data_IF_151836498134
#
_entry.id   IF_151836498134
#
_cell.length_a   1.000
_cell.length_b   1.000
_cell.length_c   1.000
_cell.angle_alpha   90.00
_cell.angle_beta   90.00
_cell.angle_gamma   90.00
#
_symmetry.space_group_name_H-M   'P 1'
#
loop_
_entity.id
_entity.type
_entity.pdbx_description
1 polymer ?
#
# COMPACT_ATOMS: atom_id res chain seq x y z
N UNK A 1 18.70 -8.02 -37.89
CA UNK A 1 18.34 -7.27 -39.39
C UNK A 1 19.46 -6.65 -39.15
N UNK A 2 20.71 -7.20 -39.93
CA UNK A 2 21.77 -6.73 -40.23
C UNK A 2 22.22 -5.57 -41.02
N UNK A 3 22.51 -4.45 -40.22
CA UNK A 3 22.76 -3.02 -41.52
C UNK A 3 24.60 -2.90 -41.31
N UNK A 4 25.01 -3.68 -42.32
CA UNK A 4 25.75 -3.11 -42.80
C UNK A 4 26.16 -2.37 -42.97
N UNK A 5 27.54 -1.23 -42.68
CA UNK A 5 27.43 0.39 -42.70
C UNK A 5 28.38 0.22 -43.73
N UNK A 6 27.99 0.63 -45.10
CA UNK A 6 28.24 0.53 -46.39
C UNK A 6 29.75 1.47 -46.39
N UNK A 7 31.04 1.36 -46.44
CA UNK A 7 32.10 2.31 -46.50
C UNK A 7 32.19 2.81 -47.90
N UNK A 8 32.28 2.15 -48.77
CA UNK A 8 32.62 2.59 -50.08
C UNK A 8 31.74 3.48 -50.75
N UNK A 9 30.60 4.23 -49.96
CA UNK A 9 30.08 5.51 -50.79
C UNK A 9 30.50 6.74 -50.38
N UNK A 10 31.54 6.97 -49.78
CA UNK A 10 32.37 8.49 -49.62
C UNK A 10 33.23 8.69 -50.12
N UNK A 11 34.03 7.95 -51.22
CA UNK A 11 34.95 7.99 -51.84
C UNK A 11 34.40 8.86 -53.25
N UNK A 12 34.56 10.35 -53.07
CA UNK A 12 34.02 11.46 -53.95
C UNK A 12 35.19 10.99 -55.16
N UNK A 13 34.42 10.97 -56.26
CA UNK A 13 35.22 10.20 -57.12
C UNK A 13 35.85 12.10 -58.07
N UNK A 14 35.28 13.31 -57.17
CA UNK A 14 35.48 14.28 -57.52
C UNK A 14 37.03 14.88 -57.45
N UNK A 15 37.71 14.40 -56.08
CA UNK A 15 39.14 14.56 -55.61
C UNK A 15 40.13 14.19 -56.65
N UNK A 16 39.53 13.17 -56.72
CA UNK A 16 40.78 12.60 -57.75
C UNK A 16 41.32 12.89 -59.52
N UNK A 17 40.09 13.88 -59.85
CA UNK A 17 40.26 14.26 -60.79
C UNK A 17 40.59 15.58 -61.29
N UNK A 18 41.04 16.23 -59.65
CA UNK A 18 41.95 18.09 -59.65
C UNK A 18 43.05 17.82 -58.97
N UNK A 19 43.70 16.68 -58.81
CA UNK A 19 45.30 15.93 -59.05
C UNK A 19 45.46 15.74 -60.29
N UNK A 20 45.02 15.49 -60.74
CA UNK A 20 45.60 15.04 -62.52
C UNK A 20 45.84 16.55 -62.94
N UNK A 21 44.58 17.26 -63.21
CA UNK A 21 44.84 18.61 -63.86
C UNK A 21 46.16 19.43 -63.19
N UNK A 22 46.33 19.28 -62.04
CA UNK A 22 47.11 20.44 -61.03
C UNK A 22 48.58 20.02 -61.56
N UNK A 23 49.03 18.48 -61.97
CA UNK A 23 50.54 17.95 -62.02
C UNK A 23 50.69 17.91 -63.69
N UNK A 24 50.00 18.62 -64.59
CA UNK A 24 50.27 18.74 -65.97
C UNK A 24 50.25 20.00 -66.74
N UNK A 25 50.36 21.21 -65.74
CA UNK A 25 50.47 22.54 -65.98
C UNK A 25 51.50 23.19 -65.43
N UNK A 26 52.81 22.58 -65.87
CA UNK A 26 54.09 23.21 -66.03
C UNK A 26 54.53 23.93 -67.26
N UNK A 27 54.86 24.88 -67.59
CA UNK A 27 54.99 25.02 -69.14
C UNK A 27 56.35 24.64 -69.73
N UNK A 28 56.29 24.12 -71.04
CA UNK A 28 57.32 23.44 -70.99
C UNK A 28 58.63 24.90 -71.54
N UNK A 29 59.75 24.99 -71.07
CA UNK A 29 60.48 25.97 -71.24
C UNK A 29 61.39 25.35 -72.24
N UNK A 30 60.96 25.80 -73.62
CA UNK A 30 62.20 25.22 -74.95
C UNK A 30 63.21 26.11 -74.81
N UNK A 31 64.29 25.57 -74.39
CA UNK A 31 65.92 26.64 -74.53
C UNK A 31 65.99 26.51 -76.14
N UNK A 32 65.84 27.15 -77.16
CA UNK A 32 66.93 27.40 -77.93
C UNK A 32 67.57 28.64 -77.76
N UNK A 33 68.70 28.18 -77.92
CA UNK A 33 70.10 28.90 -78.01
C UNK A 33 69.73 30.17 -78.99
N UNK A 34 69.91 31.49 -78.33
CA UNK A 34 70.63 32.95 -78.81
C UNK A 34 70.62 34.06 -77.89
N UNK A 35 71.80 34.81 -77.92
CA UNK A 35 72.28 35.50 -77.69
C UNK A 35 72.17 36.57 -76.16
N UNK A 36 73.57 36.78 -75.57
CA UNK A 36 73.42 37.32 -74.11
C UNK A 36 73.21 39.04 -74.20
N UNK A 37 72.25 39.43 -73.81
CA UNK A 37 71.80 40.51 -73.16
C UNK A 37 70.08 40.46 -72.36
N UNK A 38 69.60 39.14 -72.16
CA UNK A 38 68.53 39.28 -71.31
C UNK A 38 68.48 38.30 -69.70
N UNK A 39 69.61 37.96 -69.24
CA UNK A 39 69.68 37.16 -68.42
C UNK A 39 69.41 38.09 -66.88
N UNK A 40 69.33 38.87 -66.91
CA UNK A 40 69.06 40.01 -65.61
C UNK A 40 67.21 40.20 -65.44
N UNK A 41 66.72 40.13 -66.46
CA UNK A 41 65.34 40.40 -66.59
C UNK A 41 64.80 39.20 -66.41
N UNK A 42 65.21 38.22 -67.04
CA UNK A 42 64.23 36.38 -66.68
C UNK A 42 64.45 36.07 -64.92
N UNK A 43 65.71 36.26 -64.41
CA UNK A 43 65.80 36.21 -63.19
C UNK A 43 65.34 36.82 -62.40
N UNK A 44 64.39 37.97 -62.43
CA UNK A 44 63.80 39.03 -61.57
C UNK A 44 62.28 38.38 -62.05
N UNK A 45 61.90 37.70 -63.33
CA UNK A 45 60.81 37.46 -63.51
C UNK A 45 60.70 35.98 -62.84
N UNK A 46 61.42 35.34 -62.91
CA UNK A 46 61.74 34.01 -61.96
C UNK A 46 61.02 34.00 -60.79
N UNK A 47 61.80 34.97 -59.85
CA UNK A 47 61.65 35.23 -58.73
C UNK A 47 60.53 36.02 -58.02
N UNK A 48 59.86 36.93 -58.78
CA UNK A 48 58.59 36.80 -58.82
C UNK A 48 57.45 36.41 -58.87
N UNK A 49 57.61 35.15 -59.86
CA UNK A 49 56.66 33.79 -59.88
C UNK A 49 56.87 33.27 -58.70
N UNK A 50 58.06 33.02 -58.48
CA UNK A 50 58.35 31.66 -56.71
C UNK A 50 57.21 32.20 -56.15
N UNK A 51 57.72 34.18 -55.86
CA UNK A 51 57.05 34.93 -54.37
C UNK A 51 55.59 34.70 -54.59
N UNK A 52 54.63 34.68 -56.08
CA UNK A 52 53.83 34.48 -55.93
C UNK A 52 53.16 33.49 -55.85
N UNK A 53 53.66 31.94 -56.81
CA UNK A 53 53.42 30.95 -56.22
C UNK A 53 53.22 30.42 -54.77
N UNK A 54 54.35 30.84 -53.73
CA UNK A 54 54.28 31.10 -52.69
C UNK A 54 53.41 31.81 -51.40
N UNK A 55 52.92 32.60 -52.25
CA UNK A 55 51.75 33.66 -51.83
C UNK A 55 50.53 32.62 -51.83
N UNK A 56 50.46 32.02 -53.19
CA UNK A 56 49.43 31.17 -53.77
C UNK A 56 49.16 30.11 -52.62
N UNK A 57 49.83 29.61 -52.56
CA UNK A 57 50.18 28.21 -51.96
C UNK A 57 49.58 28.43 -50.18
N UNK A 58 50.47 29.56 -49.57
CA UNK A 58 49.91 30.02 -48.63
C UNK A 58 48.18 30.31 -48.68
N UNK A 59 47.89 31.23 -48.96
CA UNK A 59 46.25 31.36 -49.03
C UNK A 59 46.08 29.98 -49.40
N UNK A 60 46.19 29.35 -50.04
CA UNK A 60 45.54 27.67 -50.32
C UNK A 60 45.49 26.84 -49.21
N UNK A 61 46.58 26.88 -48.23
CA UNK A 61 46.81 26.30 -46.79
C UNK A 61 46.38 26.71 -45.65
N UNK A 62 46.12 28.40 -45.97
CA UNK A 62 45.33 29.18 -44.89
C UNK A 62 43.68 29.13 -44.93
N UNK A 63 43.35 28.96 -46.34
CA UNK A 63 42.26 28.63 -46.92
C UNK A 63 41.06 27.18 -46.24
N UNK A 64 42.16 26.34 -46.47
CA UNK A 64 42.29 24.96 -46.10
C UNK A 64 42.10 24.42 -44.81
N UNK A 65 43.04 25.22 -44.26
CA UNK A 65 43.20 25.11 -42.55
C UNK A 65 41.71 25.76 -41.73
N UNK A 66 41.71 27.02 -42.82
CA UNK A 66 40.30 27.62 -41.99
C UNK A 66 38.66 26.42 -42.75
N UNK A 67 38.81 26.22 -43.63
CA UNK A 67 37.78 25.43 -43.63
C UNK A 67 37.49 23.93 -42.83
N UNK A 68 39.00 22.94 -42.43
CA UNK A 68 38.98 22.02 -41.99
C UNK A 68 38.36 22.60 -40.55
N UNK A 69 38.77 23.59 -39.51
CA UNK A 69 38.57 24.19 -38.70
C UNK A 69 37.07 24.13 -38.29
N UNK A 70 36.29 25.33 -39.54
CA UNK A 70 35.13 25.41 -39.73
C UNK A 70 34.60 23.57 -39.64
N UNK A 71 35.01 22.35 -40.35
CA UNK A 71 34.24 20.98 -40.57
C UNK A 71 34.47 20.73 -38.65
N UNK A 72 35.87 21.00 -37.83
CA UNK A 72 35.54 20.70 -36.49
C UNK A 72 34.88 21.00 -35.75
N UNK A 73 34.46 22.48 -36.02
CA UNK A 73 33.44 23.10 -35.21
C UNK A 73 32.32 22.50 -35.09
N UNK A 74 31.27 22.34 -36.79
CA UNK A 74 30.65 21.24 -36.98
C UNK A 74 30.32 19.86 -36.43
N UNK A 75 31.56 19.49 -36.17
CA UNK A 75 31.48 18.09 -35.86
C UNK A 75 31.64 17.84 -34.52
N UNK A 76 32.20 19.01 -33.52
CA UNK A 76 32.23 19.12 -32.47
C UNK A 76 30.47 19.64 -31.96
N UNK A 77 30.00 20.22 -32.52
CA UNK A 77 28.68 20.81 -32.33
C UNK A 77 28.00 19.49 -32.21
N UNK A 78 27.43 18.98 -33.45
CA UNK A 78 27.26 17.38 -33.81
C UNK A 78 27.47 16.05 -32.63
N UNK A 79 28.40 16.00 -31.97
CA UNK A 79 29.04 15.36 -30.82
C UNK A 79 28.23 15.50 -29.66
N UNK A 80 28.28 16.99 -29.73
CA UNK A 80 27.61 17.54 -28.29
C UNK A 80 26.17 17.57 -28.42
N UNK A 81 25.86 17.76 -29.58
CA UNK A 81 23.80 17.04 -29.59
C UNK A 81 24.00 15.88 -29.19
N UNK A 82 24.33 15.09 -29.74
CA UNK A 82 24.27 13.53 -29.60
C UNK A 82 24.34 12.80 -28.31
N UNK A 83 25.74 13.89 -27.82
CA UNK A 83 26.03 13.23 -25.94
C UNK A 83 24.73 13.57 -25.42
N UNK A 84 24.29 14.65 -25.21
CA UNK A 84 22.86 15.90 -24.93
C UNK A 84 21.36 14.52 -25.04
N UNK A 85 21.53 13.91 -25.87
CA UNK A 85 20.65 13.09 -26.66
C UNK A 85 20.67 11.76 -25.80
N UNK A 86 21.60 11.42 -25.89
CA UNK A 86 22.28 10.09 -25.06
C UNK A 86 21.54 10.22 -23.97
N UNK A 87 22.37 10.92 -23.09
CA UNK A 87 22.37 11.61 -21.46
C UNK A 87 20.47 11.58 -21.16
N UNK A 88 19.93 12.45 -22.30
CA UNK A 88 18.19 12.00 -22.14
C UNK A 88 17.51 11.02 -22.49
N UNK A 89 18.38 9.88 -23.13
CA UNK A 89 17.41 8.65 -23.31
C UNK A 89 17.67 7.87 -22.09
N UNK A 90 19.00 8.10 -21.71
CA UNK A 90 19.40 6.81 -20.50
C UNK A 90 18.12 7.21 -19.08
N UNK A 91 18.52 8.73 -19.36
CA UNK A 91 17.31 9.02 -18.14
C UNK A 91 16.36 8.33 -17.91
N UNK A 92 15.49 8.57 -19.07
CA UNK A 92 13.94 7.93 -19.32
C UNK A 92 14.53 6.21 -19.15
N UNK A 93 15.21 5.76 -19.57
CA UNK A 93 15.46 4.37 -19.42
C UNK A 93 15.42 3.74 -18.18
N UNK A 94 16.36 4.81 -17.26
CA UNK A 94 16.44 4.41 -15.84
C UNK A 94 15.29 4.70 -15.46
N UNK A 95 14.03 5.86 -15.65
CA UNK A 95 12.90 5.96 -14.91
C UNK A 95 11.90 4.53 -15.35
N UNK A 96 11.89 4.29 -16.89
CA UNK A 96 11.05 3.34 -17.18
C UNK A 96 11.20 1.91 -16.65
N UNK A 97 12.49 1.96 -16.28
CA UNK A 97 12.80 0.51 -15.43
C UNK A 97 12.51 0.29 -13.94
N UNK A 98 12.75 1.25 -13.49
CA UNK A 98 12.37 1.96 -12.00
C UNK A 98 10.67 1.73 -11.77
N UNK A 99 10.09 2.18 -13.08
CA UNK A 99 8.25 2.03 -12.96
C UNK A 99 7.92 0.59 -13.42
N UNK A 100 8.76 -0.20 -14.02
CA UNK A 100 8.57 -1.29 -13.95
C UNK A 100 8.76 -2.45 -13.20
N UNK A 101 9.83 -2.25 -12.25
CA UNK A 101 10.41 -2.32 -10.74
C UNK A 101 9.09 -2.56 -9.91
N UNK A 102 8.14 -1.34 -9.78
CA UNK A 102 8.01 -1.12 -8.99
C UNK A 102 6.19 -1.46 -9.06
N UNK A 103 5.96 -2.05 -10.52
CA UNK A 103 4.56 -2.58 -10.97
C UNK A 103 5.32 -3.94 -11.13
N UNK A 104 6.39 -4.39 -10.63
CA UNK A 104 6.75 -6.16 -10.60
C UNK A 104 5.79 -6.07 -9.18
N UNK A 105 7.07 -5.43 -7.81
CA UNK A 105 6.35 -5.52 -6.84
C UNK A 105 5.00 -5.47 -6.16
N UNK A 106 4.79 -4.25 -7.09
CA UNK A 106 2.86 -4.48 -6.68
C UNK A 106 2.10 -5.55 -6.86
N UNK A 107 2.21 -6.13 -8.21
CA UNK A 107 1.71 -7.39 -8.22
C UNK A 107 2.37 -8.71 -7.93
N UNK A 108 3.50 -8.78 -7.68
CA UNK A 108 3.88 -9.75 -6.16
C UNK A 108 2.86 -9.61 -5.56
N UNK A 109 2.56 -8.38 -4.65
CA UNK A 109 1.78 -8.12 -3.26
C UNK A 109 0.91 -8.44 -4.02
N UNK A 110 -0.20 -7.81 -4.64
CA UNK A 110 -1.44 -8.26 -5.02
C UNK A 110 -1.35 -10.19 -5.18
N UNK A 111 -0.60 -10.70 -6.09
CA UNK A 111 -0.80 -12.21 -6.06
C UNK A 111 -0.99 -13.12 -5.00
N UNK A 112 -0.36 -12.31 -3.66
CA UNK A 112 -0.02 -13.01 -2.73
C UNK A 112 -0.89 -12.50 -1.49
N UNK A 113 -1.78 -11.64 -1.66
CA UNK A 113 -2.94 -11.34 -1.33
C UNK A 113 -4.01 -12.20 -1.80
N UNK A 114 -3.94 -12.49 -3.20
CA UNK A 114 -5.16 -13.28 -3.76
C UNK A 114 -4.81 -14.73 -3.29
N UNK A 115 -3.77 -15.11 -3.60
CA UNK A 115 -3.18 -16.34 -2.86
C UNK A 115 -3.76 -16.83 -1.28
N UNK A 116 -3.38 -16.01 -0.40
CA UNK A 116 -3.73 -15.79 0.86
C UNK A 116 -5.33 -16.00 0.96
N UNK A 117 -5.87 -14.80 -0.08
CA UNK A 117 -7.87 -15.05 -0.08
C UNK A 117 -8.29 -16.21 -0.33
N UNK A 118 -7.30 -16.96 -1.49
CA UNK A 118 -7.59 -18.30 -2.01
C UNK A 118 -7.62 -19.29 -1.19
N UNK A 119 -6.34 -19.51 -0.39
CA UNK A 119 -6.43 -20.17 0.71
C UNK A 119 -7.28 -20.27 1.70
N UNK A 120 -7.81 -19.46 1.96
CA UNK A 120 -8.76 -18.91 2.85
C UNK A 120 -9.91 -19.58 2.65
N UNK A 121 -10.50 -19.57 1.46
CA UNK A 121 -11.82 -19.73 0.52
C UNK A 121 -11.95 -21.34 0.53
N UNK A 122 -10.42 -21.63 0.39
CA UNK A 122 -10.53 -23.58 0.55
C UNK A 122 -10.47 -24.21 1.38
N UNK A 123 -9.80 -23.42 2.94
CA UNK A 123 -9.76 -23.59 4.00
C UNK A 123 -11.73 -23.73 4.47
N UNK A 124 -12.43 -22.49 4.03
CA UNK A 124 -13.53 -22.31 4.51
C UNK A 124 -14.82 -23.22 3.60
N UNK A 125 -14.40 -23.64 2.15
CA UNK A 125 -15.03 -24.86 1.60
C UNK A 125 -15.06 -25.90 2.37
N UNK A 126 -13.77 -26.45 2.51
CA UNK A 126 -13.51 -27.63 3.24
C UNK A 126 -14.06 -27.95 4.74
N UNK A 127 -14.36 -26.88 5.20
CA UNK A 127 -14.86 -26.92 6.80
C UNK A 127 -16.25 -27.03 6.37
N UNK A 128 -17.13 -26.56 5.06
CA UNK A 128 -18.45 -26.23 4.99
C UNK A 128 -18.92 -27.50 3.91
N UNK A 129 -17.97 -28.49 3.44
CA UNK A 129 -18.14 -29.69 2.97
C UNK A 129 -17.88 -30.80 4.15
N UNK A 130 -17.26 -30.29 5.44
CA UNK A 130 -16.78 -31.40 6.35
C UNK A 130 -17.78 -31.13 7.27
N UNK A 131 -18.27 -30.47 7.11
CA UNK A 131 -19.66 -29.94 9.09
C UNK A 131 -20.83 -29.31 8.07
N UNK A 132 -22.07 -30.65 8.53
CA UNK A 132 -23.26 -30.16 8.67
C UNK A 132 -23.74 -29.17 9.84
N UNK A 133 -22.78 -28.55 10.18
CA UNK A 133 -23.20 -27.37 11.31
C UNK A 133 -21.79 -26.29 11.36
N UNK A 134 -21.96 -25.57 10.81
CA UNK A 134 -21.85 -24.01 11.33
C UNK A 134 -21.81 -24.37 13.08
N UNK A 135 -21.08 -24.01 13.95
CA UNK A 135 -20.97 -24.23 15.36
C UNK A 135 -22.38 -24.25 16.05
N UNK A 136 -23.05 -25.13 16.15
CA UNK A 136 -24.08 -25.37 16.96
C UNK A 136 -24.30 -25.63 18.05
N UNK A 137 -24.06 -24.57 19.28
CA UNK A 137 -24.39 -24.66 20.17
C UNK A 137 -25.86 -25.34 20.39
N UNK A 138 -26.19 -26.73 20.67
CA UNK A 138 -27.28 -27.35 20.85
C UNK A 138 -27.65 -26.23 22.51
N UNK A 139 -29.07 -25.83 21.92
CA UNK A 139 -30.07 -24.91 23.33
C UNK A 139 -29.68 -25.85 24.54
N UNK A 140 -29.32 -26.80 24.61
CA UNK A 140 -28.81 -27.83 25.72
C UNK A 140 -28.09 -27.18 26.60
N UNK A 141 -26.93 -26.90 26.69
CA UNK A 141 -25.56 -26.82 27.52
C UNK A 141 -24.52 -25.68 26.37
N UNK A 142 -24.66 -24.62 26.69
CA UNK A 142 -23.33 -23.46 26.84
C UNK A 142 -22.24 -24.04 28.20
N UNK A 143 -21.22 -25.06 28.33
CA UNK A 143 -20.23 -25.78 28.99
C UNK A 143 -19.38 -24.84 29.62
N UNK A 144 -19.47 -23.02 29.70
CA UNK A 144 -18.56 -22.29 30.07
C UNK A 144 -19.70 -21.03 30.49
N UNK A 145 -19.41 -21.25 31.92
CA UNK A 145 -20.53 -20.21 32.82
C UNK A 145 -20.35 -18.69 32.19
N UNK A 146 -19.58 -18.52 32.15
CA UNK A 146 -19.00 -17.08 31.10
C UNK A 146 -19.75 -16.44 30.26
N UNK A 147 -20.51 -17.43 29.34
CA UNK A 147 -21.61 -16.98 28.57
C UNK A 147 -22.97 -16.79 28.46
N UNK A 148 -23.11 -17.18 29.88
CA UNK A 148 -24.65 -16.90 29.80
C UNK A 148 -24.92 -15.80 31.76
N UNK A 149 -25.31 -14.84 31.42
CA UNK A 149 -25.36 -13.94 32.05
C UNK A 149 -27.02 -14.01 33.30
N UNK A 150 -26.69 -14.31 34.45
CA UNK A 150 -27.72 -14.73 35.71
C UNK A 150 -28.76 -13.23 35.66
N UNK A 151 -29.71 -13.89 35.99
CA UNK A 151 -31.18 -12.89 36.12
C UNK A 151 -30.81 -11.67 37.37
N UNK A 152 -30.29 -12.83 38.70
CA UNK A 152 -29.68 -11.67 39.60
C UNK A 152 -28.65 -10.79 39.93
N UNK A 153 -29.01 -9.85 39.85
CA UNK A 153 -28.37 -8.68 39.89
C UNK A 153 -26.96 -8.23 40.71
N UNK A 154 -26.49 -9.38 41.58
CA UNK A 154 -25.50 -9.27 42.64
C UNK A 154 -24.71 -9.75 41.53
N UNK A 155 -25.04 -10.98 41.35
CA UNK A 155 -24.12 -12.49 40.72
C UNK A 155 -24.00 -11.72 39.28
N UNK A 156 -24.69 -11.15 38.82
CA UNK A 156 -25.12 -10.34 37.36
C UNK A 156 -23.70 -9.72 37.15
N UNK A 157 -23.64 -8.45 38.34
CA UNK A 157 -22.71 -7.46 38.44
C UNK A 157 -21.19 -8.13 38.59
N UNK A 158 -20.96 -9.21 39.70
CA UNK A 158 -20.15 -9.79 39.54
C UNK A 158 -19.51 -10.29 38.38
N UNK A 159 -20.28 -10.98 37.74
CA UNK A 159 -20.13 -11.60 36.35
C UNK A 159 -19.74 -10.47 35.17
N UNK A 160 -19.97 -9.61 34.93
CA UNK A 160 -19.12 -8.74 34.69
C UNK A 160 -18.07 -8.17 34.81
N UNK A 161 -17.56 -7.84 36.25
CA UNK A 161 -16.21 -7.31 36.80
C UNK A 161 -15.44 -8.70 36.72
N UNK A 162 -15.67 -9.86 36.73
CA UNK A 162 -14.84 -10.63 36.39
C UNK A 162 -14.45 -10.84 35.49
N UNK A 163 -15.69 -11.08 34.34
CA UNK A 163 -15.35 -10.44 32.38
C UNK A 163 -14.33 -9.89 31.90
N UNK A 164 -14.35 -9.02 32.75
CA UNK A 164 -13.30 -7.25 32.37
C UNK A 164 -12.10 -7.81 33.13
N UNK A 165 -12.33 -8.08 34.04
CA UNK A 165 -10.64 -8.11 34.89
C UNK A 165 -10.40 -9.18 34.44
N UNK A 166 -10.76 -10.10 33.48
CA UNK A 166 -10.06 -11.49 32.78
C UNK A 166 -9.58 -10.66 31.36
N UNK A 167 -10.45 -9.79 30.95
CA UNK A 167 -10.20 -9.27 29.43
C UNK A 167 -9.00 -8.38 29.39
N UNK A 168 -8.97 -7.60 30.76
CA UNK A 168 -7.90 -6.59 30.83
C UNK A 168 -6.57 -6.87 31.01
N UNK A 169 -6.15 -8.33 31.94
CA UNK A 169 -5.07 -9.40 32.52
C UNK A 169 -4.51 -10.04 30.94
N UNK A 170 -5.42 -10.16 30.20
CA UNK A 170 -5.00 -11.19 28.77
C UNK A 170 -4.57 -9.81 27.77
N UNK A 171 -4.49 -8.57 28.13
CA UNK A 171 -4.40 -7.51 27.23
C UNK A 171 -2.79 -7.54 26.48
N UNK A 172 -1.92 -7.25 27.72
CA UNK A 172 -0.34 -7.56 27.33
C UNK A 172 0.14 -8.98 26.84
N UNK A 173 -0.70 -9.86 27.11
CA UNK A 173 -0.23 -10.80 25.92
C UNK A 173 -1.13 -11.46 25.33
N UNK A 174 -2.20 -10.82 24.83
CA UNK A 174 -2.61 -10.45 23.40
C UNK A 174 -1.46 -9.79 22.63
N UNK A 175 -1.48 -8.61 22.64
CA UNK A 175 -0.77 -7.57 21.79
C UNK A 175 0.58 -8.22 21.77
N UNK A 176 1.29 -8.56 22.77
CA UNK A 176 2.63 -9.42 22.34
C UNK A 176 2.71 -10.53 21.40
N UNK A 177 1.95 -11.57 21.65
CA UNK A 177 1.53 -12.43 20.71
C UNK A 177 1.13 -12.12 19.43
N UNK A 178 1.13 -11.19 19.25
CA UNK A 178 0.49 -10.63 17.93
C UNK A 178 1.61 -9.19 17.63
N UNK A 179 2.68 -9.47 18.38
CA UNK A 179 3.68 -8.35 17.74
C UNK A 179 3.35 -7.45 17.55
N UNK A 180 2.40 -6.60 18.52
CA UNK A 180 2.17 -5.30 18.46
C UNK A 180 2.91 -4.31 19.54
N UNK A 181 3.54 -4.95 20.14
CA UNK A 181 4.40 -4.04 21.31
C UNK A 181 6.09 -4.17 21.23
N UNK A 182 6.51 -3.22 20.64
CA UNK A 182 6.05 -2.11 20.23
C UNK A 182 5.71 -2.63 18.24
N UNK A 183 4.97 -2.00 17.68
CA UNK A 183 4.87 -2.99 16.38
C UNK A 183 5.63 -2.11 14.98
N UNK A 184 6.08 -3.48 14.32
CA UNK A 184 7.10 -2.79 13.82
C UNK A 184 7.14 -3.27 12.32
N UNK A 185 5.34 -3.13 11.72
CA UNK A 185 4.66 -2.94 10.79
C UNK A 185 4.77 -1.75 9.65
N UNK A 186 4.62 -1.65 8.49
CA UNK A 186 3.89 -0.33 8.22
C UNK A 186 2.34 -0.08 8.23
N UNK A 187 2.48 1.13 8.82
CA UNK A 187 1.04 1.85 9.25
C UNK A 187 0.60 2.88 7.69
N UNK A 188 -1.09 2.66 8.06
CA UNK A 188 -1.66 1.95 8.41
C UNK A 188 -1.88 0.09 8.11
N UNK A 189 -1.73 -0.53 9.57
CA UNK A 189 -2.08 -1.85 9.49
C UNK A 189 -3.32 -2.07 9.52
N UNK A 190 -3.67 -2.97 8.56
CA UNK A 190 -4.90 -4.01 8.51
C UNK A 190 -4.71 -4.93 8.21
N UNK A 191 -5.52 -6.30 8.95
CA UNK A 191 -5.48 -7.40 8.79
C UNK A 191 -6.59 -8.00 9.49
N UNK A 192 -6.71 -9.03 8.70
CA UNK A 192 -8.06 -10.02 8.88
C UNK A 192 -7.71 -11.74 8.54
N UNK A 193 -7.61 -11.88 9.49
CA UNK A 193 -6.97 -13.58 8.77
C UNK A 193 -8.67 -14.59 9.78
N UNK A 194 -8.77 -15.80 8.61
CA UNK A 194 -9.74 -16.44 9.04
C UNK A 194 -8.81 -18.05 9.53
N UNK A 195 -8.87 -17.91 10.98
CA UNK A 195 -7.92 -19.50 11.59
C UNK A 195 -9.37 -20.93 11.73
N UNK A 196 -8.75 -21.63 11.27
CA UNK A 196 -9.68 -22.49 11.29
C UNK A 196 -9.14 -23.81 12.35
N UNK A 197 -9.36 -23.91 13.17
CA UNK A 197 -9.27 -24.50 14.21
C UNK A 197 -10.21 -26.23 14.47
N UNK A 198 -9.34 -27.27 13.46
CA UNK A 198 -9.72 -28.49 13.43
C UNK A 198 -9.93 -29.04 14.95
N UNK A 199 -10.65 -29.53 15.70
CA UNK A 199 -10.76 -30.44 16.99
C UNK A 199 -11.63 -31.15 16.64
N UNK A 200 -12.20 -32.46 16.68
CA UNK A 200 -13.06 -33.72 16.20
C UNK A 200 -13.41 -33.41 17.76
N UNK A 201 -14.56 -33.39 18.26
CA UNK A 201 -15.79 -32.72 17.75
C UNK A 201 -15.78 -31.09 17.36
N UNK A 202 -15.77 -31.28 18.15
CA UNK A 202 -15.39 -29.27 18.42
C UNK A 202 -14.44 -28.42 17.68
N UNK A 203 -14.80 -28.28 16.06
CA UNK A 203 -14.27 -27.62 15.46
C UNK A 203 -14.63 -25.97 15.06
N UNK A 204 -13.77 -25.20 15.67
CA UNK A 204 -13.52 -23.36 15.70
C UNK A 204 -13.43 -22.80 14.39
N UNK A 205 -14.22 -21.69 14.01
CA UNK A 205 -13.99 -21.01 13.36
C UNK A 205 -13.95 -19.75 14.01
N UNK A 206 -12.71 -18.96 13.98
CA UNK A 206 -12.02 -17.58 14.65
C UNK A 206 -11.60 -16.89 13.51
N UNK A 207 -12.68 -15.75 13.47
CA UNK A 207 -11.91 -14.30 12.51
C UNK A 207 -11.07 -13.57 13.59
N UNK A 208 -10.10 -13.52 13.36
CA UNK A 208 -8.84 -12.68 14.01
C UNK A 208 -8.55 -11.18 12.91
N UNK A 209 -9.15 -10.27 13.57
CA UNK A 209 -9.06 -8.86 13.13
C UNK A 209 -7.74 -8.00 13.85
N UNK A 210 -7.12 -7.38 12.83
CA UNK A 210 -6.10 -6.99 13.59
C UNK A 210 -5.88 -4.92 12.68
N UNK A 211 -5.77 -4.14 13.87
CA UNK A 211 -5.67 -3.00 13.32
C UNK A 211 -4.63 -1.86 13.60
N UNK A 212 -4.11 -1.28 13.69
CA UNK A 212 -2.75 -0.21 13.79
C UNK A 212 -2.96 0.96 13.30
N UNK A 213 -3.39 1.87 13.80
CA UNK A 213 -3.16 3.12 13.30
C UNK A 213 -2.64 4.66 14.19
N UNK A 214 -2.10 5.24 13.30
CA UNK A 214 -1.48 6.67 14.16
C UNK A 214 -2.11 7.93 13.72
N UNK A 215 -2.05 8.59 15.02
CA UNK A 215 -3.11 9.81 14.45
C UNK A 215 -1.93 10.89 14.90
N UNK A 216 -1.34 11.57 14.39
CA UNK A 216 -0.42 12.77 14.97
C UNK A 216 -1.40 13.78 14.91
N UNK A 217 -1.08 14.61 16.47
CA UNK A 217 -1.46 15.27 17.31
C UNK A 217 -2.67 15.61 17.68
N UNK A 218 -3.18 14.44 17.69
CA UNK A 218 -4.30 13.89 18.62
C UNK A 218 -3.72 13.21 20.03
N UNK A 219 -4.47 13.67 21.14
CA UNK A 219 -3.96 12.96 22.51
C UNK A 219 -4.70 11.96 22.43
N UNK A 220 -4.30 10.94 23.70
CA UNK A 220 -4.74 9.57 24.61
C UNK A 220 -5.88 10.02 24.82
N UNK A 221 -6.31 10.77 25.42
CA UNK A 221 -7.74 11.57 26.10
C UNK A 221 -9.02 11.71 24.71
N UNK A 222 -8.68 12.73 23.92
CA UNK A 222 -9.35 12.80 22.56
C UNK A 222 -9.39 11.67 21.99
N UNK A 223 -8.58 10.56 21.53
CA UNK A 223 -8.97 9.51 20.95
C UNK A 223 -9.68 8.44 21.73
N UNK A 224 -9.38 8.18 22.92
CA UNK A 224 -10.35 7.54 23.86
C UNK A 224 -11.73 8.10 24.21
N UNK A 225 -11.94 8.98 24.09
CA UNK A 225 -13.22 9.90 24.39
C UNK A 225 -14.00 9.66 22.55
N UNK A 226 -13.13 10.05 21.60
CA UNK A 226 -13.56 9.40 20.25
C UNK A 226 -14.26 7.90 20.29
N UNK A 227 -13.37 7.08 20.73
CA UNK A 227 -13.93 5.40 20.07
C UNK A 227 -14.89 5.16 21.06
N UNK A 228 -14.97 5.71 22.25
CA UNK A 228 -15.59 5.15 23.39
C UNK A 228 -17.38 5.66 22.81
N UNK A 229 -17.29 6.85 22.14
CA UNK A 229 -18.52 7.48 21.34
C UNK A 229 -18.75 6.28 20.49
N UNK A 230 -17.92 6.17 19.36
CA UNK A 230 -18.07 5.46 18.10
C UNK A 230 -18.74 3.97 18.39
N UNK A 231 -17.75 3.58 19.50
CA UNK A 231 -18.32 1.85 20.46
C UNK A 231 -19.64 1.94 20.64
N UNK A 232 -20.22 2.76 21.53
CA UNK A 232 -21.17 2.74 22.18
C UNK A 232 -22.75 3.56 21.80
N UNK A 233 -22.53 4.61 20.69
CA UNK A 233 -23.30 5.70 20.33
C UNK A 233 -23.68 5.48 19.09
N UNK A 234 -22.94 4.77 17.84
CA UNK A 234 -22.90 5.21 16.89
C UNK A 234 -22.32 3.95 16.03
N UNK A 235 -22.73 3.01 16.59
CA UNK A 235 -22.66 1.49 16.11
C UNK A 235 -23.32 1.35 15.27
N UNK A 236 -24.64 1.27 15.14
CA UNK A 236 -25.53 1.14 14.23
C UNK A 236 -25.28 1.96 13.12
N UNK A 237 -24.46 3.47 13.04
CA UNK A 237 -23.70 4.15 11.78
C UNK A 237 -22.76 3.05 11.25
N UNK A 238 -22.36 2.78 11.54
CA UNK A 238 -21.36 1.30 10.76
C UNK A 238 -22.03 0.67 10.11
N UNK A 239 -23.06 -0.10 10.02
CA UNK A 239 -23.96 -0.78 9.26
C UNK A 239 -24.92 0.02 8.52
N UNK A 240 -24.39 1.28 8.56
CA UNK A 240 -25.84 2.40 7.29
C UNK A 240 -26.16 1.51 6.06
N UNK A 241 -26.15 0.68 5.30
CA UNK A 241 -26.64 0.53 4.60
C UNK A 241 -28.12 -0.77 5.27
N UNK A 242 -27.58 -1.18 6.59
CA UNK A 242 -28.93 -2.11 6.96
C UNK A 242 -29.55 -1.31 8.06
N UNK A 243 -30.80 -1.22 7.23
CA UNK A 243 -32.11 -0.33 7.96
C UNK A 243 -32.62 -1.00 9.38
N UNK A 244 -32.08 -2.29 9.18
CA UNK A 244 -32.13 -3.07 11.01
C UNK A 244 -30.91 -3.10 12.05
N UNK A 245 -29.65 -1.95 11.41
CA UNK A 245 -28.75 -1.94 12.31
C UNK A 245 -29.51 -1.27 13.56
N UNK A 246 -29.19 -1.85 14.44
CA UNK A 246 -29.38 -1.09 15.83
C UNK A 246 -28.47 -1.83 17.12
N UNK A 247 -27.69 -0.68 17.85
CA UNK A 247 -27.41 -0.38 19.40
C UNK A 247 -28.00 0.37 20.38
N UNK A 248 -28.08 -0.55 21.55
CA UNK A 248 -29.10 -0.07 22.78
C UNK A 248 -27.99 -0.47 23.91
N UNK A 249 -28.01 0.69 24.66
CA UNK A 249 -27.23 0.29 26.20
C UNK A 249 -27.90 0.02 27.03
N UNK A 250 -28.21 -1.59 27.51
CA UNK A 250 -29.27 -2.28 28.23
C UNK A 250 -28.46 -1.90 29.76
N UNK A 251 -27.44 -1.47 30.08
CA UNK A 251 -27.45 -1.22 31.40
C UNK A 251 -25.87 -0.58 31.67
N UNK A 252 -25.47 0.84 32.52
CA UNK A 252 -24.80 1.10 32.56
C UNK A 252 -24.31 1.13 33.77
N UNK A 253 -22.89 0.22 34.18
CA UNK A 253 -22.53 -0.21 35.39
C UNK A 253 -21.76 0.92 36.25
N UNK A 254 -20.84 1.24 35.17
CA UNK A 254 -20.25 2.85 36.07
C UNK A 254 -19.78 3.75 34.50
N UNK A 255 -19.40 4.76 34.45
CA UNK A 255 -19.14 5.69 33.69
C UNK A 255 -18.32 5.39 32.71
N UNK A 256 -17.54 4.30 32.83
CA UNK A 256 -16.34 3.76 31.58
C UNK A 256 -16.84 2.11 31.51
N UNK A 257 -17.76 1.37 31.80
CA UNK A 257 -18.31 0.19 31.56
C UNK A 257 -19.61 0.51 31.19
N UNK A 258 -20.13 -0.15 30.41
CA UNK A 258 -21.49 0.04 28.99
C UNK A 258 -21.60 -1.78 29.26
N UNK A 259 -23.18 -2.15 28.93
CA UNK A 259 -23.32 -3.10 28.58
C UNK A 259 -24.40 -3.01 27.63
N UNK A 260 -23.84 -3.33 26.18
CA UNK A 260 -24.99 -3.63 24.98
C UNK A 260 -25.11 -4.31 24.61
N UNK A 261 -26.22 -4.26 24.03
CA UNK A 261 -27.08 -4.80 22.80
C UNK A 261 -26.87 -4.53 21.34
N UNK A 262 -26.83 -5.10 20.90
CA UNK A 262 -26.31 -4.79 19.09
C UNK A 262 -27.02 -5.96 18.30
N UNK A 263 -27.72 -5.39 17.28
CA UNK A 263 -28.64 -6.22 16.34
C UNK A 263 -28.40 -6.26 14.60
N UNK A 264 -28.56 -6.56 13.80
CA UNK A 264 -28.36 -6.42 12.31
C UNK A 264 -29.01 -7.55 11.87
N UNK A 265 -28.88 -7.05 10.38
CA UNK A 265 -29.45 -8.20 9.86
C UNK A 265 -28.09 -7.97 8.53
N UNK A 266 -27.23 -8.84 8.21
CA UNK A 266 -25.79 -8.31 7.17
C UNK A 266 -26.37 -8.56 5.77
N UNK A 267 -27.43 -9.08 5.24
CA UNK A 267 -28.36 -9.54 4.37
C UNK A 267 -29.63 -9.51 4.15
N UNK A 268 -30.46 -8.95 3.44
CA UNK A 268 -31.49 -9.18 3.52
C UNK A 268 -32.57 -10.63 3.46
N UNK A 269 -33.21 -11.79 3.78
CA UNK A 269 -33.78 -12.41 3.79
C UNK A 269 -32.88 -13.52 4.79
N UNK A 270 -31.35 -12.75 5.48
CA UNK A 270 -30.92 -13.68 6.34
C UNK A 270 -31.49 -13.72 7.95
N UNK A 271 -31.06 -14.49 9.07
CA UNK A 271 -31.40 -14.36 10.22
C UNK A 271 -30.86 -13.06 11.13
N UNK A 272 -31.64 -12.25 12.20
CA UNK A 272 -30.63 -11.69 13.11
C UNK A 272 -29.72 -11.97 13.28
N UNK A 273 -28.49 -10.93 13.51
CA UNK A 273 -27.44 -11.34 14.50
C UNK A 273 -27.95 -10.40 15.48
N UNK A 274 -27.68 -10.80 16.47
CA UNK A 274 -27.49 -10.56 18.04
C UNK A 274 -26.24 -10.49 18.90
N UNK A 275 -25.94 -9.73 19.09
CA UNK A 275 -25.16 -9.47 19.59
C UNK A 275 -24.92 -8.75 21.63
N UNK A 276 -24.41 -9.26 22.61
CA UNK A 276 -24.27 -8.36 23.65
C UNK A 276 -23.21 -8.64 24.48
N UNK A 277 -22.73 -7.31 24.19
CA UNK A 277 -21.55 -7.44 24.89
C UNK A 277 -21.21 -6.26 26.33
N UNK A 278 -20.11 -6.52 27.15
CA UNK A 278 -19.64 -5.78 28.25
C UNK A 278 -18.58 -5.48 27.87
N UNK A 279 -18.11 -3.94 27.71
CA UNK A 279 -17.43 -3.22 27.19
C UNK A 279 -16.82 -2.31 28.58
N UNK A 280 -15.43 -2.10 28.56
CA UNK A 280 -14.86 -1.54 29.54
C UNK A 280 -13.79 -0.41 29.18
N UNK A 281 -13.66 0.11 29.77
CA UNK A 281 -12.34 1.56 29.47
C UNK A 281 -11.80 2.01 30.63
N UNK A 282 -10.50 1.38 30.78
CA UNK A 282 -9.14 1.41 31.70
C UNK A 282 -8.90 2.85 31.20
N UNK A 283 -8.20 3.27 31.83
CA UNK A 283 -8.08 4.85 31.53
C UNK A 283 -6.74 4.87 32.59
N UNK A 284 -5.67 5.03 32.09
CA UNK A 284 -4.16 5.02 32.67
C UNK A 284 -3.56 6.09 32.16
N UNK A 285 -2.30 6.96 32.53
CA UNK A 285 -1.86 8.28 33.03
C UNK A 285 -1.18 8.16 31.38
N UNK A 286 -0.44 7.11 30.82
CA UNK A 286 0.13 7.08 29.41
C UNK A 286 -0.38 6.03 28.73
N UNK A 287 -1.65 5.57 28.71
CA UNK A 287 -2.52 4.54 28.18
C UNK A 287 -4.00 4.49 28.38
N UNK A 288 -5.05 3.78 27.56
CA UNK A 288 -5.99 3.64 27.85
C UNK A 288 -6.42 2.37 27.09
N UNK A 289 -7.00 1.24 27.62
CA UNK A 289 -7.20 0.05 26.97
C UNK A 289 -8.58 0.04 27.42
N UNK A 290 -9.06 -0.21 26.36
CA UNK A 290 -10.85 -0.62 26.11
C UNK A 290 -10.76 -2.17 25.21
N UNK A 291 -11.52 -3.07 26.63
CA UNK A 291 -11.86 -4.12 26.19
C UNK A 291 -13.18 -4.70 26.35
N UNK A 292 -14.26 -5.64 25.58
CA UNK A 292 -15.13 -6.07 25.07
C UNK A 292 -15.21 -7.34 24.99
N UNK A 293 -16.36 -8.02 25.92
CA UNK A 293 -16.63 -9.67 25.81
C UNK A 293 -18.27 -9.87 25.64
N UNK A 294 -18.28 -10.63 24.68
CA UNK A 294 -19.77 -11.28 24.24
C UNK A 294 -20.23 -12.48 25.68
N UNK A 295 -21.48 -12.13 25.72
CA UNK A 295 -22.64 -13.53 25.65
C UNK A 295 -23.17 -14.06 25.28
N UNK A 296 -23.47 -15.08 25.47
CA UNK A 296 -24.26 -15.94 24.72
C UNK A 296 -25.77 -15.85 25.12
N UNK A 297 -26.20 -16.01 26.10
CA UNK A 297 -27.04 -15.94 26.20
C UNK A 297 -27.54 -14.75 27.78
N UNK A 298 -28.32 -14.09 28.00
CA UNK A 298 -28.99 -13.43 28.70
C UNK A 298 -30.55 -13.67 29.24
N UNK A 299 -30.57 -13.83 30.77
CA UNK A 299 -31.66 -14.17 31.22
C UNK A 299 -32.57 -12.70 31.34
N UNK A 300 -32.20 -11.79 32.01
CA UNK A 300 -32.76 -10.59 31.78
C UNK A 300 -33.09 -9.76 30.54
N UNK A 301 -32.41 -10.21 29.20
CA UNK A 301 -32.74 -9.90 28.26
C UNK A 301 -32.85 -11.11 27.05
N UNK A 302 -33.49 -11.85 27.06
CA UNK A 302 -33.74 -13.18 26.85
C UNK A 302 -33.86 -13.02 24.89
N UNK A 303 -32.57 -13.66 23.92
CA UNK A 303 -32.41 -13.45 22.45
C UNK A 303 -33.49 -13.73 21.85
N UNK A 304 -34.11 -13.11 20.51
CA UNK A 304 -34.94 -13.42 19.86
C UNK A 304 -34.61 -15.07 19.03
N UNK A 305 -35.78 -16.31 19.67
CA UNK A 305 -35.41 -17.61 19.04
C UNK A 305 -34.65 -17.60 17.53
N UNK A 306 -35.10 -16.88 16.77
CA UNK A 306 -34.81 -16.78 15.32
C UNK A 306 -33.49 -16.18 14.70
N UNK A 307 -32.38 -14.98 15.71
CA UNK A 307 -31.50 -14.88 15.63
C UNK A 307 -30.43 -15.82 15.64
N UNK A 308 -29.41 -15.44 14.88
CA UNK A 308 -27.64 -15.54 15.29
C UNK A 308 -27.23 -14.97 16.27
N UNK A 309 -26.36 -15.98 16.62
CA UNK A 309 -25.22 -15.09 17.67
C UNK A 309 -24.13 -15.58 17.26
N UNK A 310 -22.93 -14.61 18.31
CA UNK A 310 -21.64 -14.79 17.81
C UNK A 310 -21.31 -14.14 18.56
N UNK A 311 -19.95 -14.79 19.45
CA UNK A 311 -18.73 -15.39 20.18
C UNK A 311 -17.79 -14.14 20.00
N UNK A 312 -17.85 -12.94 20.04
CA UNK A 312 -16.95 -11.73 20.37
C UNK A 312 -15.66 -11.61 21.44
N UNK A 313 -14.32 -11.02 21.04
CA UNK A 313 -14.10 -10.52 22.30
C UNK A 313 -12.62 -9.87 21.40
N UNK A 314 -12.57 -8.37 22.04
CA UNK A 314 -11.73 -7.35 21.69
C UNK A 314 -11.01 -6.79 22.19
N UNK A 315 -9.30 -6.47 22.16
CA UNK A 315 -8.81 -5.08 23.47
C UNK A 315 -8.33 -4.20 22.38
N UNK A 316 -8.68 -2.86 22.61
CA UNK A 316 -8.21 -1.87 22.29
C UNK A 316 -6.98 -1.36 23.01
N UNK A 317 -5.33 -0.78 22.51
CA UNK A 317 -5.12 0.01 23.55
C UNK A 317 -4.47 1.33 22.37
N UNK A 318 -4.91 2.46 23.15
CA UNK A 318 -4.49 3.39 23.05
C UNK A 318 -3.15 3.88 23.68
N UNK A 319 -2.19 4.47 23.10
CA UNK A 319 -0.67 4.92 23.78
C UNK A 319 -0.13 5.77 23.10
N UNK A 320 0.80 7.17 23.53
CA UNK A 320 1.77 7.52 22.61
C UNK A 320 2.78 7.21 22.43
N UNK A 321 2.87 6.90 20.78
CA UNK A 321 4.37 6.06 20.00
C UNK A 321 5.63 6.39 20.82
N UNK A 322 6.25 6.24 21.47
CA UNK A 322 7.77 6.40 21.93
C UNK A 322 8.94 7.12 20.85
N UNK A 323 8.73 6.66 19.22
CA UNK A 323 9.54 7.41 18.11
C UNK A 323 8.75 8.26 17.50
N UNK A 324 7.57 8.38 17.36
CA UNK A 324 6.60 9.18 16.67
C UNK A 324 5.93 10.52 17.65
N UNK A 325 5.86 9.86 18.64
CA UNK A 325 4.89 10.84 19.38
C UNK A 325 3.76 11.01 19.22
N UNK A 326 3.32 10.51 18.22
CA UNK A 326 1.88 10.11 17.82
C UNK A 326 1.17 8.97 18.43
N UNK A 327 -0.07 9.64 18.81
CA UNK A 327 -1.07 8.77 19.12
C UNK A 327 -1.56 7.79 18.69
N UNK A 328 -0.93 6.40 19.32
CA UNK A 328 -1.44 4.60 18.05
C UNK A 328 -2.34 4.42 18.83
N UNK A 329 -3.35 3.61 18.04
CA UNK A 329 -4.22 3.01 18.54
C UNK A 329 -4.18 1.17 17.69
N UNK A 330 -3.96 0.39 18.29
CA UNK A 330 -3.62 -1.08 18.23
C UNK A 330 -5.38 -1.39 18.81
N UNK A 331 -6.01 -2.35 17.49
CA UNK A 331 -6.88 -3.27 17.77
C UNK A 331 -6.77 -4.55 17.64
N UNK A 332 -7.08 -5.50 18.46
CA UNK A 332 -7.11 -6.98 17.99
C UNK A 332 -8.67 -7.92 18.45
N UNK A 333 -9.65 -7.89 17.60
CA UNK A 333 -10.98 -9.05 17.54
C UNK A 333 -10.92 -10.05 17.24
N UNK A 334 -10.95 -10.76 18.14
CA UNK A 334 -11.84 -12.51 17.55
C UNK A 334 -13.44 -12.54 17.53
N UNK A 335 -13.70 -12.59 16.29
CA UNK A 335 -15.05 -13.49 16.73
C UNK A 335 -15.22 -14.74 16.02
N UNK A 336 -16.06 -15.57 16.32
CA UNK A 336 -16.59 -16.50 16.37
C UNK A 336 -17.28 -16.31 15.99
N UNK A 337 -18.28 -16.61 14.84
CA UNK A 337 -19.68 -16.76 14.11
C UNK A 337 -20.27 -18.06 14.71
N UNK A 338 -21.38 -18.05 15.10
CA UNK A 338 -22.17 -19.11 15.88
C UNK A 338 -23.68 -18.91 15.50
N UNK A 339 -23.60 -19.98 14.03
CA UNK A 339 -24.13 -19.83 12.95
C UNK A 339 -25.39 -20.88 13.63
N UNK A 340 -26.60 -21.23 13.94
CA UNK A 340 -27.46 -22.57 14.19
C UNK A 340 -27.63 -23.30 12.49
N UNK A 341 -26.89 -24.38 12.24
CA UNK A 341 -26.76 -25.18 10.96
C UNK A 341 -27.78 -25.49 10.52
N UNK A 342 -28.97 -25.29 11.28
CA UNK A 342 -30.14 -25.39 10.43
C UNK A 342 -30.64 -24.27 9.26
N UNK A 343 -29.74 -23.14 9.38
CA UNK A 343 -30.66 -21.62 9.26
C UNK A 343 -29.58 -21.01 8.58
N UNK A 344 -27.93 -21.05 8.62
CA UNK A 344 -26.84 -20.31 7.37
C UNK A 344 -26.68 -21.17 6.38
N UNK A 345 -27.29 -20.62 5.29
CA UNK A 345 -26.09 -20.77 4.03
C UNK A 345 -24.48 -20.49 3.98
N UNK A 346 -24.26 -21.39 4.72
CA UNK A 346 -22.91 -21.65 4.55
C UNK A 346 -21.99 -20.87 3.75
N UNK A 347 -21.77 -20.97 2.35
CA UNK A 347 -21.41 -20.35 1.39
C UNK A 347 -21.36 -18.64 1.21
N UNK A 348 -22.61 -18.37 1.29
CA UNK A 348 -22.91 -16.46 1.10
C UNK A 348 -22.14 -15.60 2.45
N UNK A 349 -22.01 -16.60 3.75
CA UNK A 349 -22.58 -15.37 4.91
C UNK A 349 -21.02 -15.39 5.13
N UNK A 350 -19.79 -15.39 4.51
CA UNK A 350 -18.67 -15.64 4.98
C UNK A 350 -17.67 -14.41 4.21
N UNK A 351 -18.02 -14.60 2.87
CA UNK A 351 -17.60 -13.81 1.92
C UNK A 351 -18.43 -12.17 2.02
N UNK A 352 -19.95 -11.84 2.46
CA UNK A 352 -20.41 -11.09 3.01
C UNK A 352 -20.16 -10.42 4.03
N UNK A 353 -19.62 -11.60 5.10
CA UNK A 353 -19.58 -10.72 6.46
C UNK A 353 -17.99 -10.86 5.96
N UNK A 354 -17.08 -10.94 5.59
CA UNK A 354 -15.73 -10.51 5.23
C UNK A 354 -15.79 -8.73 4.57
N UNK A 355 -16.68 -8.96 3.58
CA UNK A 355 -16.70 -7.58 3.00
C UNK A 355 -17.34 -6.59 4.09
N UNK A 356 -18.66 -6.68 4.73
CA UNK A 356 -18.81 -5.93 6.08
C UNK A 356 -17.64 -5.54 7.11
N UNK A 357 -16.96 -6.55 7.23
CA UNK A 357 -15.95 -6.45 7.97
C UNK A 357 -15.10 -4.95 7.60
N UNK A 358 -14.79 -5.01 5.98
CA UNK A 358 -13.79 -3.74 5.19
C UNK A 358 -14.52 -2.64 5.19
N UNK A 359 -15.63 -2.71 4.98
CA UNK A 359 -16.34 -1.68 4.55
C UNK A 359 -17.15 -1.35 6.22
N UNK A 360 -17.17 -1.76 7.22
CA UNK A 360 -16.89 -0.85 8.34
C UNK A 360 -16.02 -0.67 8.72
N UNK A 361 -14.92 -1.25 8.68
CA UNK A 361 -13.51 -0.30 8.72
C UNK A 361 -13.15 1.36 8.28
N UNK A 362 -13.70 0.95 6.90
CA UNK A 362 -13.79 2.59 6.16
C UNK A 362 -15.04 3.72 7.13
N UNK A 363 -15.97 2.90 7.22
CA UNK A 363 -17.09 3.60 7.69
C UNK A 363 -16.59 4.36 9.37
N UNK A 364 -15.96 3.16 10.00
CA UNK A 364 -15.62 3.51 11.41
C UNK A 364 -14.65 4.78 11.72
N UNK A 365 -13.87 4.42 10.20
CA UNK A 365 -12.64 5.42 10.14
C UNK A 365 -13.35 6.72 10.02
N UNK A 366 -14.06 7.23 8.93
CA UNK A 366 -14.37 8.42 8.67
C UNK A 366 -15.74 8.87 9.93
N UNK A 367 -16.38 8.37 11.12
CA UNK A 367 -16.70 8.63 11.90
C UNK A 367 -16.06 8.80 12.65
N UNK A 368 -14.96 8.15 13.54
CA UNK A 368 -13.60 8.15 14.20
C UNK A 368 -13.21 9.88 13.53
N UNK A 369 -12.43 10.20 12.56
CA UNK A 369 -12.31 11.72 11.86
C UNK A 369 -13.63 12.46 12.35
N UNK A 370 -14.61 12.26 12.24
CA UNK A 370 -15.64 13.22 12.71
C UNK A 370 -15.72 13.91 14.25
N UNK A 371 -15.82 12.45 14.70
CA UNK A 371 -16.06 12.70 16.58
C UNK A 371 -14.41 13.56 16.87
N UNK A 372 -13.25 13.13 16.18
CA UNK A 372 -12.30 13.91 16.20
C UNK A 372 -12.05 15.90 16.46
N UNK A 373 -12.94 15.56 14.98
CA UNK A 373 -13.52 17.22 14.39
C UNK A 373 -14.29 17.75 15.41
N UNK A 374 -15.43 17.30 15.78
CA UNK A 374 -16.33 17.83 16.63
C UNK A 374 -15.42 18.24 18.46
N UNK A 375 -14.93 17.29 18.51
CA UNK A 375 -13.82 17.97 19.71
C UNK A 375 -13.00 19.02 19.84
N UNK A 376 -12.91 19.44 18.55
CA UNK A 376 -11.71 20.56 17.84
C UNK A 376 -10.88 20.29 17.44
N UNK A 377 -10.24 19.04 17.23
CA UNK A 377 -9.19 18.45 16.98
C UNK A 377 -8.70 18.37 15.61
N UNK A 378 -8.69 19.08 14.21
CA UNK A 378 -8.04 19.38 13.37
C UNK A 378 -6.95 18.60 13.06
N UNK A 379 -7.40 17.49 12.37
CA UNK A 379 -6.65 16.51 11.15
C UNK A 379 -5.77 17.23 10.55
N UNK A 380 -4.26 17.31 10.39
CA UNK A 380 -3.74 17.36 9.41
C UNK A 380 -3.43 16.29 8.33
#
# INVERSE_FOLDING_TARGET
METSFDLEAFLDEHETQKLVEFTLSSPEMTVKEEEATCKDKMVKKASVYYRERRKNEVEYLVSKKRALEAELEKLHEHKLSQEVEAKRLKLKAEEQLNLLRSAEDENSSLRDKILSQMNTLKLLESFFMSQSAICVFSHSVPTNPLYVLPREPTARHNHFRDTIAIALNEVDSVMAAKHLSPPSMPLPFVDTTVRFQPHKPNSKIEIEVIRVYEFPSVTIEQMSNALWKLIHYQVDLLIYTDPTAHAEVLETLDPDTLYTRYRCQLVQGQPLVESYSVCHRAIAEHETRIVYRCYLDDECFPSIGSSTRHDENGYLVIFTHPVTNATTVKMVSFLRPLANAANAPVGLVTEEFMSYLHDATTVGFRILQQNLNDAGVALS
#
